data_IF_558836057086
#
_entry.id   IF_558836057086
#
_cell.length_a   1.000
_cell.length_b   1.000
_cell.length_c   1.000
_cell.angle_alpha   90.00
_cell.angle_beta   90.00
_cell.angle_gamma   90.00
#
_symmetry.space_group_name_H-M   'P 1'
#
loop_
_entity.id
_entity.type
_entity.pdbx_description
1 polymer ?
#
# COMPACT_ATOMS: atom_id res chain seq x y z
N UNK A 1 -14.33 4.48 -0.84
CA UNK A 1 -13.01 4.45 -0.39
C UNK A 1 -12.39 3.77 -1.53
N UNK A 2 -11.19 3.53 -1.16
CA UNK A 2 -10.23 2.59 -2.33
C UNK A 2 -9.12 1.91 -1.10
N UNK A 3 -8.18 0.96 -1.01
CA UNK A 3 -7.55 0.17 -0.75
C UNK A 3 -5.93 -0.45 -1.69
N UNK A 4 -5.05 0.28 -1.53
CA UNK A 4 -4.13 0.32 -2.72
C UNK A 4 -2.75 -0.87 -1.66
N UNK A 5 -2.44 -1.90 -2.01
CA UNK A 5 -1.75 -2.79 -1.37
C UNK A 5 -0.22 -3.29 -2.36
N UNK A 6 1.11 -3.01 -1.61
CA UNK A 6 1.90 -3.48 -1.74
C UNK A 6 3.04 -4.47 -0.75
N UNK A 7 4.02 -5.16 -1.70
CA UNK A 7 4.42 -5.89 -0.53
C UNK A 7 6.12 -6.01 -1.07
N UNK A 8 6.87 -6.03 0.00
CA UNK A 8 7.87 -6.25 -0.05
C UNK A 8 8.70 -7.01 0.85
N UNK A 9 10.08 -7.46 0.57
CA UNK A 9 10.59 -7.96 1.85
C UNK A 9 11.70 -7.33 2.45
N UNK A 10 11.43 -5.92 1.70
CA UNK A 10 12.56 -4.62 2.54
C UNK A 10 11.87 -3.69 3.29
N UNK A 11 11.31 -4.10 5.03
CA UNK A 11 10.72 -3.07 5.97
C UNK A 11 10.77 -1.96 5.28
N UNK A 12 12.67 -1.58 5.49
CA UNK A 12 12.78 -0.09 5.48
C UNK A 12 12.20 0.27 3.98
N UNK A 13 12.16 -0.02 3.13
CA UNK A 13 11.30 0.60 1.73
C UNK A 13 10.30 0.83 1.97
N UNK A 14 9.26 -0.01 2.38
CA UNK A 14 7.93 0.21 2.88
C UNK A 14 7.58 1.07 3.99
N UNK A 15 8.43 1.73 5.05
CA UNK A 15 8.86 2.18 6.03
C UNK A 15 8.67 3.86 5.60
N UNK A 16 9.45 4.07 4.20
CA UNK A 16 9.94 5.44 3.33
C UNK A 16 8.62 5.78 2.66
N UNK A 17 7.94 4.54 2.28
CA UNK A 17 6.81 4.64 1.23
C UNK A 17 5.76 5.10 2.31
N UNK A 18 5.62 4.61 3.21
CA UNK A 18 4.52 4.85 4.24
C UNK A 18 4.15 6.09 4.74
N UNK A 19 5.90 6.43 5.32
CA UNK A 19 5.98 8.00 5.43
C UNK A 19 5.68 9.46 4.46
N UNK A 20 6.10 8.68 3.38
CA UNK A 20 5.85 9.74 2.40
C UNK A 20 4.62 9.91 2.29
N UNK A 21 4.04 8.66 2.00
CA UNK A 21 2.31 9.32 1.81
C UNK A 21 1.72 9.59 2.59
N UNK A 22 1.56 9.28 4.01
CA UNK A 22 1.19 10.22 5.61
C UNK A 22 1.63 11.39 5.48
N UNK A 23 3.08 12.00 4.71
CA UNK A 23 3.13 13.41 4.70
C UNK A 23 2.47 14.42 4.02
N UNK A 24 2.82 13.64 2.43
CA UNK A 24 1.95 14.40 1.85
C UNK A 24 0.30 14.44 1.78
N UNK A 25 0.14 13.69 2.73
CA UNK A 25 -1.28 13.58 2.58
C UNK A 25 -2.26 13.05 1.72
N UNK A 26 -1.57 12.11 1.13
CA UNK A 26 -2.37 11.13 0.18
C UNK A 26 -2.84 9.79 0.43
N UNK A 27 -2.78 9.62 2.39
CA UNK A 27 -3.48 8.71 2.71
C UNK A 27 -3.34 9.20 4.35
N UNK A 28 -4.91 8.93 4.77
CA UNK A 28 -4.64 8.90 6.39
C UNK A 28 -4.29 7.92 7.24
N UNK A 29 -3.95 6.85 6.13
CA UNK A 29 -3.58 5.36 7.71
C UNK A 29 -3.37 4.66 6.50
N UNK A 30 -2.03 3.96 6.77
CA UNK A 30 -1.46 2.75 6.19
C UNK A 30 -1.12 1.95 7.29
N UNK A 31 -1.25 0.98 6.77
CA UNK A 31 -1.06 -0.37 7.93
C UNK A 31 -0.15 -1.41 7.02
N UNK A 32 0.78 -1.61 7.95
CA UNK A 32 1.74 -2.83 7.64
C UNK A 32 2.05 -3.87 7.85
N UNK A 33 1.43 -4.92 7.77
CA UNK A 33 1.22 -6.53 8.41
C UNK A 33 2.87 -7.44 7.90
N UNK A 34 3.41 -8.27 8.94
CA UNK A 34 4.11 -9.12 8.44
C UNK A 34 3.94 -10.44 8.12
N UNK A 35 4.29 -11.11 6.42
CA UNK A 35 3.92 -11.91 6.24
C UNK A 35 4.61 -13.37 6.25
N UNK A 36 4.37 -14.83 5.72
CA UNK A 36 5.43 -15.67 4.95
C UNK A 36 4.58 -15.46 3.65
N UNK A 37 5.40 -15.30 2.11
CA UNK A 37 4.84 -15.63 1.35
C UNK A 37 5.77 -16.96 0.59
N UNK A 38 4.96 -17.53 -0.09
CA UNK A 38 5.31 -18.99 -1.51
C UNK A 38 4.66 -18.23 -2.52
N UNK A 39 5.70 -18.21 -3.59
CA UNK A 39 5.22 -17.79 -4.87
C UNK A 39 6.13 -18.86 -5.85
N UNK A 40 5.98 -18.36 -6.95
CA UNK A 40 6.74 -19.00 -8.01
C UNK A 40 7.80 -17.60 -8.72
N UNK A 41 8.69 -17.82 -8.95
CA UNK A 41 9.93 -17.10 -9.60
C UNK A 41 10.70 -17.45 -10.41
N UNK A 42 10.59 -17.40 -11.57
CA UNK A 42 11.43 -17.86 -12.55
C UNK A 42 11.56 -19.36 -12.30
N UNK A 43 10.45 -20.18 -12.43
CA UNK A 43 10.45 -21.54 -12.28
C UNK A 43 10.47 -22.34 -10.98
N UNK A 44 10.70 -21.63 -10.12
CA UNK A 44 11.09 -21.77 -8.59
C UNK A 44 9.78 -21.44 -7.53
N UNK A 45 9.48 -22.34 -6.80
CA UNK A 45 8.82 -21.94 -5.61
C UNK A 45 9.63 -21.47 -4.35
N UNK A 46 9.82 -20.37 -4.12
CA UNK A 46 10.54 -19.58 -3.59
C UNK A 46 9.53 -18.95 -2.13
N UNK A 47 9.99 -19.44 -0.41
CA UNK A 47 9.33 -18.73 0.56
C UNK A 47 10.07 -17.77 1.28
N UNK A 48 9.40 -16.52 1.62
CA UNK A 48 10.33 -15.41 2.45
C UNK A 48 9.62 -14.58 3.08
N UNK A 49 10.13 -14.44 4.02
CA UNK A 49 9.16 -13.38 4.73
C UNK A 49 8.90 -12.14 3.74
N UNK A 50 7.76 -11.65 3.88
CA UNK A 50 7.89 -10.04 3.15
C UNK A 50 6.86 -9.41 4.34
N UNK A 51 6.64 -8.11 3.86
CA UNK A 51 6.09 -7.18 4.64
C UNK A 51 4.50 -6.46 3.81
N UNK A 52 3.53 -6.19 3.92
CA UNK A 52 2.76 -6.00 3.07
C UNK A 52 2.32 -4.47 3.89
N UNK A 53 2.04 -3.29 2.74
CA UNK A 53 1.35 -2.27 2.39
C UNK A 53 -0.18 -2.05 2.60
N UNK A 54 -1.14 -2.01 3.22
CA UNK A 54 -2.59 -1.56 2.78
C UNK A 54 -2.54 0.31 3.11
N UNK A 55 -3.01 0.88 2.16
CA UNK A 55 -3.15 2.34 1.72
C UNK A 55 -4.34 2.19 1.75
N UNK A 56 -5.26 2.92 2.74
CA UNK A 56 -6.60 3.64 2.40
C UNK A 56 -6.53 4.93 2.14
N UNK A 57 -7.38 5.01 1.63
CA UNK A 57 -7.64 6.31 0.64
C UNK A 57 -8.91 6.94 -0.46
N UNK A 58 -9.03 7.83 -0.80
CA UNK A 58 -9.97 8.22 -1.75
C UNK A 58 -9.17 7.65 -3.67
N UNK A 59 -10.27 7.76 -4.25
CA UNK A 59 -9.82 7.50 -5.70
C UNK A 59 -8.65 9.08 -6.37
N UNK A 60 -9.00 9.96 -6.00
CA UNK A 60 -8.43 11.13 -6.36
C UNK A 60 -6.85 11.08 -6.22
N UNK A 61 -6.02 10.08 -4.99
CA UNK A 61 -4.70 10.19 -4.84
C UNK A 61 -4.14 8.69 -5.60
N UNK A 62 -4.99 8.06 -6.19
CA UNK A 62 -4.32 6.35 -6.64
C UNK A 62 -3.15 6.10 -7.43
N UNK A 63 -3.17 7.38 -8.38
CA UNK A 63 -1.76 7.50 -9.04
C UNK A 63 -0.80 8.02 -8.35
N UNK A 64 -0.70 8.78 -7.78
CA UNK A 64 -0.09 9.38 -7.46
C UNK A 64 0.73 8.41 -5.92
N UNK A 65 0.23 7.73 -5.63
CA UNK A 65 0.64 6.49 -4.66
C UNK A 65 1.11 5.47 -6.00
N UNK A 66 0.43 4.97 -6.59
CA UNK A 66 1.17 4.24 -7.87
C UNK A 66 2.49 4.56 -8.31
N UNK A 67 2.90 6.04 -8.43
CA UNK A 67 3.97 6.48 -8.81
C UNK A 67 4.73 6.33 -8.20
N UNK A 68 4.39 6.98 -6.62
CA UNK A 68 5.74 6.79 -5.67
C UNK A 68 5.59 5.34 -5.06
N UNK A 69 4.96 4.68 -5.18
CA UNK A 69 5.40 3.27 -4.95
C UNK A 69 6.25 2.74 -6.22
N UNK A 70 6.03 3.32 -7.27
CA UNK A 70 6.93 2.60 -7.90
C UNK A 70 8.51 3.05 -8.27
N UNK A 71 8.20 4.27 -7.93
CA UNK A 71 9.81 4.97 -7.73
C UNK A 71 10.96 4.53 -6.55
N UNK A 72 9.97 4.02 -5.42
CA UNK A 72 10.56 3.73 -4.47
C UNK A 72 11.14 2.10 -4.07
N UNK A 73 9.96 1.39 -4.94
CA UNK A 73 10.19 0.03 -4.44
C UNK A 73 11.55 -0.37 -4.92
N UNK A 74 11.89 -1.56 -3.90
CA UNK A 74 13.04 -2.80 -4.30
C UNK A 74 12.65 -3.77 -5.41
N UNK A 75 12.31 -3.61 -5.83
CA UNK A 75 11.43 -5.15 -6.77
C UNK A 75 11.41 -4.48 -8.17
N UNK A 76 11.99 -5.36 -8.88
CA UNK A 76 11.31 -4.34 -10.43
C UNK A 76 10.29 -5.20 -10.79
N UNK A 77 9.55 -6.12 -10.53
CA UNK A 77 8.43 -6.44 -10.59
C UNK A 77 7.51 -6.78 -9.56
N UNK A 78 6.72 -6.24 -8.86
CA UNK A 78 5.95 -5.75 -7.55
C UNK A 78 4.09 -6.27 -7.23
N UNK A 79 3.98 -5.93 -6.55
CA UNK A 79 1.90 -6.07 -6.27
C UNK A 79 1.92 -4.71 -6.20
N UNK A 80 0.88 -4.48 -6.69
CA UNK A 80 0.31 -3.04 -7.04
C UNK A 80 -1.25 -3.33 -7.16
N UNK A 81 -2.15 -3.72 -5.84
CA UNK A 81 -3.43 -3.84 -6.14
C UNK A 81 -4.15 -3.14 -5.63
N UNK A 82 -5.10 -2.71 -6.12
CA UNK A 82 -6.57 -1.50 -5.64
C UNK A 82 -7.73 -2.19 -5.53
N UNK A 83 -8.31 -2.54 -4.36
CA UNK A 83 -9.86 -2.56 -4.03
C UNK A 83 -10.68 -1.42 -4.03
N UNK A 84 -11.88 -1.45 -4.51
CA UNK A 84 -12.55 -0.62 -3.98
C UNK A 84 -13.55 -1.27 -3.01
N UNK A 85 -13.66 -0.43 -1.51
CA UNK A 85 -14.15 -0.73 -0.55
C UNK A 85 -15.45 0.07 0.31
N UNK A 86 -16.14 0.02 0.77
CA UNK A 86 -17.41 0.79 1.22
C UNK A 86 -17.01 0.66 2.78
N UNK A 87 -17.27 1.32 3.48
CA UNK A 87 -17.28 0.77 4.86
C UNK A 87 -19.35 1.21 5.52
N UNK A 88 -19.50 0.60 6.31
CA UNK A 88 -20.61 0.58 6.96
C UNK A 88 -20.68 1.46 8.22
N UNK A 89 -19.26 2.41 8.59
CA UNK A 89 -19.33 3.50 9.09
C UNK A 89 -19.20 4.53 8.42
N UNK A 90 -20.42 5.73 8.35
CA UNK A 90 -19.90 6.54 7.27
C UNK A 90 -18.71 7.92 7.99
N UNK A 91 -18.95 7.80 9.52
CA UNK A 91 -17.77 8.73 9.84
C UNK A 91 -16.13 8.47 9.85
N UNK A 92 -16.08 7.30 9.67
CA UNK A 92 -14.55 6.49 8.70
C UNK A 92 -14.81 7.10 7.92
N UNK A 93 -15.55 6.81 6.75
CA UNK A 93 -15.14 7.57 5.67
C UNK A 93 -14.98 8.88 5.33
N UNK A 94 -16.16 9.84 6.34
CA UNK A 94 -16.07 11.30 5.98
C UNK A 94 -14.30 11.77 7.03
N UNK A 95 -14.22 10.93 7.89
CA UNK A 95 -12.49 11.67 8.18
C UNK A 95 -11.81 11.26 7.31
N UNK A 96 -11.50 9.54 6.70
CA UNK A 96 -10.50 9.42 5.99
C UNK A 96 -10.45 10.88 4.75
N UNK A 97 -11.74 10.93 3.87
CA UNK A 97 -12.08 12.30 3.12
C UNK A 97 -11.37 13.09 3.50
N UNK A 98 -11.76 13.67 4.24
CA UNK A 98 -11.66 14.76 5.04
C UNK A 98 -9.96 15.26 4.89
N UNK A 99 -9.27 14.26 5.78
CA UNK A 99 -8.10 14.61 6.00
C UNK A 99 -6.79 14.42 4.62
N UNK A 100 -7.27 13.75 3.34
CA UNK A 100 -6.24 14.06 2.22
C UNK A 100 -6.77 14.09 0.92
N UNK A 101 -7.95 15.09 1.29
CA UNK A 101 -9.23 16.25 0.34
C UNK A 101 -8.08 17.41 -0.07
#
# INVERSE_FOLDING_TARGET
MIIIETSSNSKKVLNKISKTIINNKLSPCVHMSKMKSTYIWKNKIVEEKEYKLSIKTINKHKDAIAKLIKDYHNYDVYELSVSKVSSLNKEYIEWLTKEVN
#
